data_IF_740760537789
#
_entry.id   IF_740760537789
#
_cell.length_a   1.000
_cell.length_b   1.000
_cell.length_c   1.000
_cell.angle_alpha   90.00
_cell.angle_beta   90.00
_cell.angle_gamma   90.00
#
_symmetry.space_group_name_H-M   'P 1'
#
loop_
_entity.id
_entity.type
_entity.pdbx_description
1 polymer ?
#
# COMPACT_ATOMS: atom_id res chain seq x y z
N UNK A 1 7.66 -1.78 26.51
CA UNK A 1 6.09 -1.90 25.83
C UNK A 1 5.39 -2.37 26.69
N UNK A 2 4.09 -1.37 26.56
CA UNK A 2 2.94 -1.39 27.52
C UNK A 2 2.53 -2.54 27.43
N UNK A 3 1.25 -3.04 28.65
CA UNK A 3 0.62 -4.44 28.69
C UNK A 3 -0.08 -4.54 27.32
N UNK A 4 -1.09 -3.07 26.75
CA UNK A 4 -1.31 -3.26 26.09
C UNK A 4 -0.87 -4.02 24.24
N UNK A 5 0.28 -3.36 23.96
CA UNK A 5 1.27 -3.87 22.86
C UNK A 5 1.45 -5.16 23.21
N UNK A 6 1.44 -5.50 24.08
CA UNK A 6 1.77 -7.30 24.24
C UNK A 6 0.76 -7.86 23.98
N UNK A 7 -0.55 -7.68 24.45
CA UNK A 7 -1.71 -8.37 24.07
C UNK A 7 -1.66 -8.15 22.72
N UNK A 8 -2.05 -7.07 21.93
CA UNK A 8 -2.20 -7.05 20.67
C UNK A 8 -1.05 -7.50 19.73
N UNK A 9 -0.05 -7.58 20.04
CA UNK A 9 1.15 -7.91 19.20
C UNK A 9 0.71 -10.10 19.41
N UNK A 10 0.25 -9.74 20.52
CA UNK A 10 0.16 -11.48 20.99
C UNK A 10 -0.96 -11.56 20.34
N UNK A 11 -2.17 -11.29 20.00
CA UNK A 11 -3.24 -11.18 18.76
C UNK A 11 -3.05 -11.19 17.48
N UNK A 12 -2.11 -10.63 17.13
CA UNK A 12 -1.61 -10.75 15.45
C UNK A 12 -0.69 -11.43 15.49
N UNK A 13 0.25 -11.89 15.92
CA UNK A 13 0.95 -13.20 15.54
C UNK A 13 0.23 -14.31 15.64
N UNK A 14 -0.67 -14.43 16.49
CA UNK A 14 -1.67 -15.75 16.98
C UNK A 14 -2.32 -15.75 15.65
N UNK A 15 -2.81 -14.36 14.81
CA UNK A 15 -3.42 -14.60 13.22
C UNK A 15 -2.24 -15.48 12.09
N UNK A 16 -0.93 -14.46 12.60
CA UNK A 16 -0.48 -14.88 11.37
C UNK A 16 0.06 -16.33 11.57
N UNK A 17 -0.11 -16.86 12.80
CA UNK A 17 0.18 -18.37 12.65
C UNK A 17 -0.41 -18.94 11.80
N UNK A 18 -1.81 -18.72 12.26
CA UNK A 18 -2.57 -19.63 11.34
C UNK A 18 -2.54 -19.76 10.29
N UNK A 19 -2.25 -18.65 9.23
CA UNK A 19 -1.99 -18.58 7.97
C UNK A 19 -0.22 -19.56 7.61
N UNK A 20 0.30 -19.30 8.80
CA UNK A 20 1.80 -19.95 8.47
C UNK A 20 1.89 -21.44 8.33
N UNK A 21 0.81 -21.62 9.58
CA UNK A 21 0.53 -23.02 9.75
C UNK A 21 -0.26 -24.00 8.68
N UNK A 22 -0.53 -23.22 7.58
CA UNK A 22 -1.28 -23.85 6.55
C UNK A 22 -2.58 -24.40 7.03
N UNK A 23 -3.41 -23.67 7.99
CA UNK A 23 -5.15 -23.88 7.93
C UNK A 23 -6.00 -23.04 7.58
N UNK A 24 -5.52 -21.90 7.19
CA UNK A 24 -6.23 -21.14 6.44
C UNK A 24 -5.72 -21.07 4.59
N UNK A 25 -6.59 -21.23 3.57
CA UNK A 25 -6.08 -21.61 2.70
C UNK A 25 -5.97 -20.33 2.00
N UNK A 26 -4.90 -20.48 1.63
CA UNK A 26 -4.42 -19.11 0.83
C UNK A 26 -4.25 -19.52 -0.97
N UNK A 27 -5.10 -18.71 -1.50
CA UNK A 27 -5.73 -18.72 -2.85
C UNK A 27 -4.92 -18.30 -3.61
N UNK A 28 -4.24 -19.06 -4.90
CA UNK A 28 -3.15 -18.37 -6.19
C UNK A 28 -3.75 -18.53 -7.18
N UNK A 29 -2.83 -17.66 -8.06
CA UNK A 29 -3.68 -17.38 -9.46
C UNK A 29 -2.43 -17.64 -10.02
N UNK A 30 -2.27 -17.27 -11.65
CA UNK A 30 -1.34 -17.57 -12.63
C UNK A 30 -0.75 -16.55 -12.32
N UNK A 31 -1.02 -15.58 -12.79
CA UNK A 31 -0.46 -13.88 -13.04
C UNK A 31 0.49 -13.81 -11.77
N UNK A 32 1.45 -13.70 -11.62
CA UNK A 32 2.37 -12.95 -10.64
C UNK A 32 1.70 -11.68 -9.89
N UNK A 33 1.44 -11.84 -8.64
CA UNK A 33 0.87 -11.13 -7.47
C UNK A 33 2.41 -10.44 -6.97
N UNK A 34 2.26 -8.83 -7.31
CA UNK A 34 3.15 -7.93 -6.06
C UNK A 34 2.39 -6.93 -5.29
N UNK A 35 3.06 -7.01 -4.07
CA UNK A 35 2.27 -6.62 -3.19
C UNK A 35 3.12 -5.15 -2.56
N UNK A 36 2.13 -4.14 -2.67
CA UNK A 36 2.83 -2.91 -1.76
C UNK A 36 2.04 -3.03 -0.37
N UNK A 37 2.58 -2.29 0.43
CA UNK A 37 2.04 -2.20 1.66
C UNK A 37 3.07 -1.51 3.03
N UNK A 38 2.64 -1.36 4.21
CA UNK A 38 3.16 -1.09 5.15
C UNK A 38 2.89 -1.74 6.47
N UNK A 39 3.71 -1.71 7.46
CA UNK A 39 3.13 -2.31 8.48
C UNK A 39 2.58 -1.33 9.46
N UNK A 40 2.83 0.33 9.22
CA UNK A 40 1.75 1.24 10.11
C UNK A 40 0.79 1.70 9.33
N UNK A 41 -0.29 2.57 9.88
CA UNK A 41 -1.21 3.05 9.64
C UNK A 41 -0.80 4.46 9.30
N UNK A 42 -1.81 5.10 8.26
CA UNK A 42 -1.55 6.34 7.61
C UNK A 42 -0.63 6.29 6.27
N UNK A 43 -0.82 7.45 5.80
CA UNK A 43 0.53 8.24 4.90
C UNK A 43 1.61 7.67 4.53
N UNK A 44 2.04 5.94 4.78
CA UNK A 44 3.43 6.27 4.34
C UNK A 44 3.78 6.08 3.02
N UNK A 45 2.88 6.43 2.42
CA UNK A 45 3.45 6.56 0.44
C UNK A 45 3.37 5.56 -0.30
N UNK A 46 2.17 4.57 0.21
CA UNK A 46 1.84 3.47 -0.36
C UNK A 46 1.37 3.58 -1.64
N UNK A 47 0.54 4.10 -2.24
CA UNK A 47 0.19 4.22 -3.47
C UNK A 47 0.90 5.15 -4.17
N UNK A 48 1.31 6.06 -3.72
CA UNK A 48 2.45 6.75 -4.69
C UNK A 48 3.79 5.66 -5.14
N UNK A 49 4.03 4.66 -4.32
CA UNK A 49 5.45 3.50 -4.86
C UNK A 49 3.99 2.72 -5.44
N UNK A 50 3.19 1.96 -5.16
CA UNK A 50 1.91 1.35 -5.98
C UNK A 50 1.82 2.24 -7.74
N UNK A 51 2.34 3.57 -7.72
CA UNK A 51 2.35 4.39 -9.14
C UNK A 51 3.62 4.47 -9.75
N UNK A 52 4.63 4.29 -8.51
CA UNK A 52 6.17 4.42 -9.32
C UNK A 52 6.42 3.07 -9.72
N UNK A 53 5.98 1.94 -8.66
CA UNK A 53 6.57 0.21 -9.38
C UNK A 53 5.45 0.43 -10.98
N UNK A 54 4.41 0.67 -10.94
CA UNK A 54 3.20 0.46 -12.47
C UNK A 54 4.32 1.13 -13.35
N UNK A 55 4.77 2.44 -13.15
CA UNK A 55 5.37 3.05 -14.78
C UNK A 55 6.72 2.63 -14.48
N UNK A 56 7.61 2.00 -13.67
CA UNK A 56 8.39 1.35 -13.99
C UNK A 56 8.24 -0.13 -14.49
N UNK A 57 7.44 -0.72 -13.96
CA UNK A 57 7.16 -1.79 -14.74
C UNK A 57 6.36 -1.80 -16.44
N UNK A 58 5.87 -0.90 -16.85
CA UNK A 58 5.92 -0.02 -18.24
C UNK A 58 7.03 0.26 -19.31
N UNK A 59 7.88 0.95 -18.34
CA UNK A 59 8.65 1.55 -18.54
C UNK A 59 10.23 0.55 -18.83
N UNK A 60 9.72 -1.37 -18.22
CA UNK A 60 10.40 -2.46 -18.71
C UNK A 60 9.78 -2.99 -19.92
N UNK A 61 8.55 -2.69 -20.69
CA UNK A 61 7.55 -3.38 -21.56
C UNK A 61 6.55 -4.33 -20.48
N UNK A 62 6.49 -4.56 -19.40
CA UNK A 62 5.98 -5.25 -18.56
C UNK A 62 4.77 -4.79 -18.37
N UNK A 63 3.34 -5.43 -18.94
CA UNK A 63 1.83 -4.61 -18.37
C UNK A 63 1.54 -4.74 -17.15
N UNK A 64 1.38 -3.96 -16.32
CA UNK A 64 0.92 -3.80 -15.32
C UNK A 64 -1.21 -4.21 -14.94
N UNK A 65 -1.31 -4.26 -13.93
CA UNK A 65 -2.82 -4.46 -13.38
C UNK A 65 -2.64 -3.89 -12.01
N UNK A 66 -3.89 -2.81 -11.93
CA UNK A 66 -3.68 -2.58 -9.89
C UNK A 66 -4.94 -3.16 -9.45
N UNK A 67 -4.89 -3.72 -8.45
CA UNK A 67 -5.76 -4.08 -7.39
C UNK A 67 -5.83 -3.31 -5.88
N UNK A 68 -6.88 -2.18 -5.41
CA UNK A 68 -6.57 -2.08 -4.53
C UNK A 68 -7.70 -2.00 -3.51
N UNK A 69 -8.12 -1.75 -2.42
CA UNK A 69 -9.38 -1.75 -1.60
C UNK A 69 -10.76 -1.49 -1.96
N UNK A 70 -10.33 0.09 -2.15
CA UNK A 70 -11.61 1.25 -2.54
C UNK A 70 -12.09 1.39 -0.79
N UNK A 71 -10.82 1.81 0.14
CA UNK A 71 -11.12 1.89 1.59
C UNK A 71 -11.78 3.34 1.47
N UNK A 72 -13.34 3.19 2.61
CA UNK A 72 -13.87 3.99 2.51
C UNK A 72 -15.26 4.55 1.25
N UNK A 73 -14.75 3.20 0.29
CA UNK A 73 -15.85 3.71 -0.75
C UNK A 73 -17.24 2.91 -0.75
N UNK A 74 -18.61 3.51 -1.10
CA UNK A 74 -19.38 3.23 -0.82
C UNK A 74 -20.32 2.23 -1.55
N UNK A 75 -19.32 1.89 -2.81
CA UNK A 75 -19.72 0.74 -3.48
C UNK A 75 -18.96 -0.36 -2.93
N UNK A 76 -19.96 -1.38 -3.38
CA UNK A 76 -20.26 -3.26 -2.81
C UNK A 76 -19.66 -4.37 -3.99
N UNK A 77 -18.74 -5.62 -3.53
CA UNK A 77 -18.48 -6.01 -4.45
C UNK A 77 -17.11 -5.74 -5.49
N UNK A 78 -16.73 -6.45 -6.00
CA UNK A 78 -15.46 -6.48 -7.42
C UNK A 78 -15.98 -5.03 -7.91
N UNK A 79 -15.21 -3.78 -8.67
CA UNK A 79 -15.75 -3.55 -9.49
C UNK A 79 -14.03 -2.81 -10.25
N UNK A 80 -14.50 -2.78 -11.34
CA UNK A 80 -13.51 -1.78 -11.98
C UNK A 80 -13.47 -0.26 -12.13
N UNK A 81 -12.69 0.17 -11.82
CA UNK A 81 -12.46 1.62 -11.80
C UNK A 81 -12.80 2.49 -13.27
N UNK A 82 -13.64 3.07 -13.94
CA UNK A 82 -13.59 4.21 -14.56
C UNK A 82 -14.00 5.09 -14.37
N UNK A 83 -13.20 6.39 -14.65
CA UNK A 83 -13.57 8.00 -14.12
C UNK A 83 -14.75 8.32 -15.05
N UNK A 84 -16.10 9.08 -14.35
CA UNK A 84 -16.87 9.70 -15.12
C UNK A 84 -16.68 10.91 -15.75
N UNK A 85 -15.37 11.77 -15.18
CA UNK A 85 -14.95 13.08 -14.86
C UNK A 85 -15.56 13.73 -14.05
N UNK A 86 -16.14 13.14 -13.18
CA UNK A 86 -17.00 13.58 -11.47
C UNK A 86 -15.81 12.64 -10.74
N UNK A 87 -14.88 13.61 -10.24
CA UNK A 87 -13.78 13.22 -9.53
C UNK A 87 -14.65 12.66 -8.09
N UNK A 88 -15.08 13.74 -7.53
CA UNK A 88 -15.79 13.91 -6.40
C UNK A 88 -16.91 12.27 -6.02
N UNK A 89 -17.48 12.00 -7.21
CA UNK A 89 -18.35 11.01 -7.07
C UNK A 89 -17.68 9.80 -7.52
N UNK A 90 -16.78 9.47 -8.09
CA UNK A 90 -15.91 8.93 -8.45
C UNK A 90 -15.08 8.16 -6.89
N UNK A 91 -14.27 8.86 -6.71
CA UNK A 91 -14.25 8.80 -4.82
C UNK A 91 -15.12 8.25 -4.06
N UNK A 92 -16.37 8.91 -3.94
CA UNK A 92 -17.30 7.71 -3.36
C UNK A 92 -17.66 6.86 -3.55
N UNK A 93 -17.58 6.23 -5.12
CA UNK A 93 -18.19 4.98 -5.54
C UNK A 93 -16.55 4.41 -5.18
N UNK A 94 -15.55 4.91 -6.00
CA UNK A 94 -14.52 3.52 -5.59
C UNK A 94 -13.33 3.76 -4.81
N UNK A 95 -13.19 5.22 -4.03
CA UNK A 95 -12.54 5.32 -3.20
C UNK A 95 -11.41 6.29 -3.54
N UNK A 96 -10.70 6.79 -2.51
CA UNK A 96 -9.97 8.00 -3.22
C UNK A 96 -8.69 7.93 -3.79
N UNK A 97 -7.93 6.69 -3.46
CA UNK A 97 -6.46 6.42 -3.98
C UNK A 97 -6.65 5.26 -5.65
N UNK A 98 -8.02 4.72 -5.34
CA UNK A 98 -8.12 4.01 -6.69
C UNK A 98 -8.25 4.95 -7.89
N UNK A 99 -9.30 6.07 -7.91
CA UNK A 99 -9.61 6.69 -7.93
C UNK A 99 -8.40 8.18 -8.53
N UNK A 100 -7.41 7.97 -7.75
CA UNK A 100 -5.66 8.81 -7.91
C UNK A 100 -4.89 8.13 -8.96
N UNK A 101 -4.84 6.51 -8.32
CA UNK A 101 -4.44 5.78 -9.25
C UNK A 101 -4.46 5.59 -11.12
N UNK A 102 -6.17 5.44 -11.00
CA UNK A 102 -6.88 5.62 -12.52
C UNK A 102 -6.27 6.43 -13.29
N UNK A 103 -6.29 7.99 -12.63
CA UNK A 103 -6.07 9.22 -13.28
C UNK A 103 -4.74 9.36 -13.45
N UNK A 104 -3.44 8.64 -12.71
CA UNK A 104 -2.40 9.00 -13.23
C UNK A 104 -1.63 7.72 -14.17
N UNK A 105 -2.78 6.95 -13.97
CA UNK A 105 -1.92 5.48 -14.99
C UNK A 105 -3.53 5.12 -15.77
N UNK A 106 -3.92 6.42 -16.98
CA UNK A 106 -5.26 6.06 -17.42
C UNK A 106 -5.26 4.83 -18.80
N UNK A 107 -4.00 4.33 -19.02
CA UNK A 107 -3.60 3.23 -19.28
C UNK A 107 -3.90 1.70 -18.72
N UNK A 108 -3.71 1.66 -17.47
CA UNK A 108 -3.77 0.93 -16.61
C UNK A 108 -5.04 0.29 -15.69
N UNK A 109 -5.28 -1.01 -16.14
CA UNK A 109 -6.40 -1.75 -15.48
C UNK A 109 -6.48 -1.10 -13.78
N UNK A 110 -7.23 -0.90 -13.14
CA UNK A 110 -7.21 -0.64 -11.88
C UNK A 110 -9.22 -1.08 -11.21
N UNK A 111 -8.72 -2.13 -10.44
CA UNK A 111 -9.56 -2.90 -9.69
C UNK A 111 -10.03 -3.10 -8.57
N UNK A 112 -11.10 -2.59 -8.26
CA UNK A 112 -11.26 -2.45 -6.70
C UNK A 112 -12.00 -3.31 -6.07
N UNK A 113 -11.66 -4.24 -5.19
CA UNK A 113 -12.56 -5.49 -4.25
C UNK A 113 -12.23 -6.21 -3.35
N UNK A 114 -12.79 -5.54 -2.03
CA UNK A 114 -12.62 -6.08 -0.92
C UNK A 114 -12.31 -7.94 -0.62
N UNK A 115 -12.45 -8.83 -1.31
CA UNK A 115 -11.60 -10.13 -2.17
C UNK A 115 -10.71 -9.79 -2.65
N UNK A 116 -9.21 -10.18 -2.43
CA UNK A 116 -8.61 -9.72 -3.12
C UNK A 116 -8.49 -10.95 -4.79
N UNK A 117 -8.95 -12.17 -4.08
CA UNK A 117 -8.29 -13.07 -5.34
C UNK A 117 -9.80 -12.73 -6.06
N UNK A 118 -10.92 -12.44 -5.59
CA UNK A 118 -12.02 -12.09 -6.97
C UNK A 118 -11.36 -10.87 -8.02
N UNK A 119 -10.80 -10.14 -7.21
CA UNK A 119 -10.59 -8.61 -7.71
C UNK A 119 -9.25 -9.13 -8.91
N UNK A 120 -8.12 -9.76 -8.17
CA UNK A 120 -7.03 -10.87 -9.46
C UNK A 120 -7.85 -11.71 -10.45
N UNK A 121 -8.49 -12.62 -10.32
CA UNK A 121 -8.76 -13.39 -11.06
C UNK A 121 -9.89 -12.73 -12.20
N UNK A 122 -10.39 -11.45 -11.85
CA UNK A 122 -11.05 -10.56 -12.79
C UNK A 122 -10.05 -10.05 -13.58
N UNK A 123 -8.85 -9.90 -12.66
CA UNK A 123 -7.86 -8.93 -13.46
C UNK A 123 -6.93 -9.78 -14.77
N UNK A 124 -6.71 -10.91 -14.45
CA UNK A 124 -6.35 -12.42 -15.05
C UNK A 124 -6.89 -12.80 -16.49
N UNK A 125 -8.78 -13.02 -16.38
CA UNK A 125 -9.35 -13.34 -16.90
C UNK A 125 -9.40 -11.95 -18.08
N UNK A 126 -9.45 -10.97 -17.56
CA UNK A 126 -10.12 -9.75 -18.78
C UNK A 126 -8.90 -9.03 -19.37
N UNK A 127 -7.82 -8.88 -18.73
CA UNK A 127 -6.90 -7.92 -19.24
C UNK A 127 -5.81 -9.02 -19.47
N UNK A 128 -5.06 -10.15 -19.13
CA UNK A 128 -4.26 -10.61 -19.01
C UNK A 128 -3.03 -10.19 -18.45
N UNK A 129 -2.50 -9.29 -17.74
CA UNK A 129 -1.62 -8.54 -17.52
C UNK A 129 -0.55 -9.71 -16.94
N UNK A 130 0.97 -9.03 -17.12
CA UNK A 130 1.98 -9.81 -16.71
C UNK A 130 2.18 -10.05 -15.16
N UNK A 131 1.82 -8.84 -14.53
CA UNK A 131 1.90 -8.74 -13.23
C UNK A 131 1.07 -7.83 -12.26
N UNK A 132 0.25 -8.11 -11.75
CA UNK A 132 -1.06 -7.74 -10.63
C UNK A 132 -0.64 -7.21 -9.16
N UNK A 133 -0.56 -5.88 -9.28
CA UNK A 133 -0.03 -4.89 -8.22
C UNK A 133 -1.16 -4.92 -7.15
N UNK A 134 -0.89 -4.93 -6.06
CA UNK A 134 -1.22 -4.79 -5.22
C UNK A 134 -1.40 -3.43 -4.21
N UNK A 135 -2.24 -2.98 -4.11
CA UNK A 135 -2.17 -1.30 -3.48
C UNK A 135 -2.51 -1.77 -2.32
N UNK A 136 -1.85 -1.47 -1.13
CA UNK A 136 -2.04 -1.84 0.15
C UNK A 136 -2.51 -3.07 0.85
N UNK A 137 -1.42 -4.48 0.26
CA UNK A 137 -1.64 -5.71 0.13
C UNK A 137 -1.23 -6.30 1.34
N UNK A 138 -0.16 -6.02 1.71
CA UNK A 138 0.59 -6.91 2.13
C UNK A 138 -0.07 -7.37 3.61
N UNK A 139 -1.43 -6.69 4.60
CA UNK A 139 -2.18 -7.71 5.31
C UNK A 139 -3.04 -8.80 5.05
N UNK A 140 -2.91 -8.76 3.26
CA UNK A 140 -3.89 -9.65 2.75
C UNK A 140 -3.30 -11.03 2.25
N UNK A 141 -3.01 -11.73 3.12
CA UNK A 141 -2.38 -13.13 3.36
C UNK A 141 -3.16 -14.45 2.49
N UNK A 142 -4.47 -14.10 1.57
CA UNK A 142 -5.98 -14.78 1.36
C UNK A 142 -5.26 -15.03 0.17
N UNK A 143 -4.62 -13.84 -0.53
CA UNK A 143 -3.74 -14.30 -1.89
C UNK A 143 -2.59 -14.30 -1.63
N UNK A 144 -2.24 -15.17 -2.56
CA UNK A 144 -0.43 -15.82 -2.53
C UNK A 144 0.18 -14.19 -3.52
N UNK A 145 1.09 -13.89 -2.63
CA UNK A 145 2.21 -12.97 -3.24
C UNK A 145 3.32 -13.60 -3.59
N UNK A 146 4.36 -12.97 -5.14
CA UNK A 146 5.13 -13.63 -5.77
C UNK A 146 6.31 -12.45 -4.98
N UNK A 147 6.38 -11.53 -4.69
CA UNK A 147 6.82 -10.35 -4.31
C UNK A 147 6.13 -9.73 -3.11
N UNK A 148 6.95 -8.95 -2.26
CA UNK A 148 6.27 -8.25 -1.08
C UNK A 148 6.62 -7.25 -1.08
N UNK A 149 6.71 -5.73 -0.95
CA UNK A 149 7.53 -4.42 -0.89
C UNK A 149 6.44 -3.96 0.65
N UNK A 150 7.45 -3.67 0.89
CA UNK A 150 6.93 -2.57 2.42
C UNK A 150 7.55 -1.39 1.89
N UNK A 151 6.80 0.12 2.42
CA UNK A 151 7.35 1.11 2.47
C UNK A 151 7.56 1.60 3.92
N UNK A 152 8.26 2.42 4.37
CA UNK A 152 8.48 3.51 5.77
C UNK A 152 8.62 4.96 5.31
N UNK A 153 8.69 6.00 5.87
CA UNK A 153 8.58 7.20 6.17
C UNK A 153 9.79 7.14 7.17
N UNK A 154 10.79 8.37 7.07
CA UNK A 154 11.58 8.73 8.16
C UNK A 154 11.39 8.78 9.01
N UNK A 155 10.16 9.39 9.81
CA UNK A 155 9.29 9.37 10.99
C UNK A 155 8.93 7.25 11.54
N UNK A 156 9.62 6.85 11.12
CA UNK A 156 8.99 5.39 11.37
C UNK A 156 9.85 4.92 12.90
N UNK A 157 9.29 4.77 14.06
CA UNK A 157 9.94 4.18 15.40
C UNK A 157 9.98 3.26 15.44
N UNK A 158 10.23 1.99 14.27
CA UNK A 158 10.87 0.54 14.53
C UNK A 158 10.47 0.02 15.75
N UNK A 159 11.26 -0.82 16.58
CA UNK A 159 11.03 -1.11 17.74
C UNK A 159 10.55 -0.73 19.17
N UNK A 160 10.58 0.82 18.62
CA UNK A 160 10.04 1.84 19.33
C UNK A 160 8.14 2.35 19.15
N UNK A 161 7.67 1.48 17.98
CA UNK A 161 6.86 1.85 17.71
C UNK A 161 5.78 1.38 18.42
N UNK A 162 4.19 2.19 18.65
CA UNK A 162 3.40 1.39 19.55
C UNK A 162 1.98 0.86 18.73
N UNK A 163 1.62 -0.09 19.04
CA UNK A 163 0.17 -0.06 18.37
C UNK A 163 -0.66 0.55 18.91
N UNK A 164 -1.78 0.68 17.09
CA UNK A 164 -2.82 1.32 17.14
C UNK A 164 -3.63 1.13 18.64
N UNK A 165 -4.46 1.90 18.53
CA UNK A 165 -4.78 3.30 18.92
C UNK A 165 -3.66 4.33 19.33
N UNK A 166 -3.05 3.65 20.30
CA UNK A 166 -1.39 4.94 20.86
C UNK A 166 -0.43 4.81 20.22
N UNK A 167 0.05 4.03 19.27
CA UNK A 167 0.88 4.54 17.67
C UNK A 167 0.40 4.25 16.96
N UNK A 168 1.10 3.54 15.36
CA UNK A 168 0.60 3.72 13.97
C UNK A 168 1.30 2.23 13.53
N UNK A 169 1.23 1.26 14.78
CA UNK A 169 1.50 0.27 14.03
C UNK A 169 0.12 -0.82 14.30
N UNK A 170 0.35 -1.44 12.90
CA UNK A 170 -1.45 -2.20 12.80
C UNK A 170 -0.71 -3.14 12.48
N UNK A 171 0.47 -3.85 12.39
CA UNK A 171 0.84 -5.65 12.52
C UNK A 171 2.22 -5.97 13.19
N UNK A 172 2.70 -6.75 13.01
CA UNK A 172 3.57 -7.47 14.08
C UNK A 172 4.69 -6.93 13.03
N UNK A 173 5.86 -6.49 13.54
CA UNK A 173 7.43 -6.04 13.15
C UNK A 173 7.65 -7.28 12.43
N UNK A 174 7.59 -8.95 13.10
CA UNK A 174 8.56 -9.54 12.61
C UNK A 174 7.94 -10.04 11.09
N UNK A 175 6.78 -9.62 10.62
CA UNK A 175 6.56 -9.42 9.76
C UNK A 175 7.54 -8.33 8.26
N UNK A 176 8.26 -8.12 8.71
CA UNK A 176 9.46 -7.36 7.95
C UNK A 176 10.73 -8.78 7.32
N UNK A 177 10.19 -10.02 8.13
CA UNK A 177 11.17 -10.74 7.34
C UNK A 177 10.70 -11.43 6.16
N UNK A 178 9.06 -11.14 6.21
CA UNK A 178 8.61 -11.74 5.19
C UNK A 178 8.23 -10.74 3.55
N UNK A 179 9.28 -9.53 3.76
CA UNK A 179 9.39 -8.54 2.65
C UNK A 179 10.47 -9.16 1.98
N UNK A 180 10.84 -8.66 0.43
CA UNK A 180 11.61 -8.98 -0.48
C UNK A 180 12.27 -7.64 -0.30
N UNK A 181 11.63 -6.59 -0.43
CA UNK A 181 12.07 -4.95 -0.38
C UNK A 181 11.74 -4.47 0.65
N UNK A 182 12.36 -3.64 1.43
CA UNK A 182 12.14 -2.48 2.13
C UNK A 182 12.26 -1.07 1.64
N UNK A 183 11.08 -0.17 1.17
CA UNK A 183 11.50 1.40 0.52
C UNK A 183 11.39 2.03 1.76
N UNK A 184 12.66 2.53 1.98
CA UNK A 184 13.06 3.68 3.39
C UNK A 184 13.16 4.84 2.80
N UNK A 185 12.42 5.99 3.29
CA UNK A 185 12.26 7.43 3.16
C UNK A 185 14.11 8.08 3.86
N UNK A 186 14.88 8.86 2.74
CA UNK A 186 16.41 9.06 3.16
C UNK A 186 16.07 10.21 4.09
N UNK A 187 16.83 9.92 4.77
CA UNK A 187 16.96 10.75 6.06
C UNK A 187 16.14 9.93 7.02
N UNK A 188 15.35 9.21 7.02
CA UNK A 188 15.21 8.28 8.41
C UNK A 188 16.41 8.27 9.13
N UNK A 189 16.41 8.95 9.76
CA UNK A 189 17.33 8.97 11.35
C UNK A 189 18.49 7.09 11.53
N UNK A 190 19.55 7.27 11.49
CA UNK A 190 20.01 5.66 12.21
C UNK A 190 19.18 4.96 13.23
N UNK A 191 17.96 5.43 12.91
CA UNK A 191 17.44 4.01 13.89
C UNK A 191 17.31 3.26 13.76
N UNK A 192 18.35 2.60 14.09
CA UNK A 192 19.12 1.34 14.30
C UNK A 192 19.25 0.55 12.90
N UNK A 193 20.42 0.34 12.43
CA UNK A 193 20.71 -0.76 11.56
C UNK A 193 20.04 -2.08 12.30
N UNK A 194 19.92 -1.91 13.47
CA UNK A 194 18.81 -2.74 14.31
C UNK A 194 17.58 -3.14 13.45
N UNK A 195 16.76 -1.99 12.76
CA UNK A 195 15.65 -2.49 12.22
C UNK A 195 14.96 -3.68 11.16
N UNK A 196 16.74 -3.76 10.22
CA UNK A 196 16.64 -4.30 8.81
C UNK A 196 17.49 -5.98 9.32
N UNK A 197 17.43 -5.99 10.81
CA UNK A 197 17.20 -7.50 10.81
C UNK A 197 16.77 -8.40 9.88
N UNK A 198 16.51 -8.05 9.01
CA UNK A 198 15.40 -8.72 8.17
C UNK A 198 16.63 -9.33 6.68
N UNK A 199 16.03 -10.27 5.87
CA UNK A 199 17.03 -10.50 4.91
C UNK A 199 16.37 -9.22 3.62
N UNK A 200 15.36 -8.52 3.89
CA UNK A 200 14.96 -7.47 2.87
C UNK A 200 16.09 -7.02 2.11
N UNK A 201 16.05 -6.48 0.98
CA UNK A 201 17.10 -5.36 0.67
C UNK A 201 16.25 -4.32 0.71
N UNK A 202 17.13 -3.66 1.23
CA UNK A 202 16.48 -1.68 1.22
C UNK A 202 17.27 -1.02 0.49
N UNK A 203 16.05 -0.36 0.32
CA UNK A 203 15.91 0.66 -1.01
C UNK A 203 15.33 1.88 -0.28
N UNK A 204 16.76 3.08 -0.58
CA UNK A 204 16.75 4.53 0.38
C UNK A 204 15.51 5.35 -1.01
N UNK A 205 14.73 5.93 -0.81
CA UNK A 205 13.99 6.57 -1.58
C UNK A 205 13.86 8.37 -1.47
N UNK A 206 13.40 8.93 -2.09
CA UNK A 206 12.87 10.36 -1.65
C UNK A 206 11.89 10.69 -2.49
N UNK A 207 10.24 10.91 -1.81
CA UNK A 207 9.70 11.82 -2.30
C UNK A 207 9.63 12.84 -2.35
N UNK A 208 9.20 13.42 -3.64
CA UNK A 208 9.74 15.08 -4.31
C UNK A 208 8.00 15.36 -4.49
N UNK A 209 7.39 16.32 -4.50
CA UNK A 209 6.23 16.66 -5.09
C UNK A 209 6.38 18.14 -5.40
N UNK A 210 5.86 18.11 -7.26
CA UNK A 210 6.55 18.71 -7.76
C UNK A 210 5.42 19.55 -8.59
N UNK A 211 4.50 20.81 -8.44
CA UNK A 211 3.43 21.51 -9.12
C UNK A 211 3.90 21.40 -10.95
N UNK A 212 2.78 20.98 -11.60
CA UNK A 212 3.25 21.66 -12.88
C UNK A 212 2.90 22.93 -13.06
N UNK A 213 2.12 23.47 -12.29
CA UNK A 213 2.11 24.65 -12.45
C UNK A 213 2.67 25.94 -11.24
N UNK A 214 3.01 26.65 -10.93
CA UNK A 214 3.32 27.59 -10.17
C UNK A 214 2.56 28.23 -9.60
N UNK A 215 2.11 28.12 -8.16
CA UNK A 215 1.53 28.92 -7.50
C UNK A 215 1.21 30.27 -7.55
N UNK A 216 0.30 31.05 -8.09
CA UNK A 216 0.15 32.34 -8.42
C UNK A 216 -0.07 32.97 -7.59
N UNK A 217 1.19 33.88 -6.56
CA UNK A 217 1.50 34.19 -5.22
C UNK A 217 0.91 35.39 -5.49
N UNK A 218 0.09 35.92 -6.11
CA UNK A 218 -0.41 37.31 -5.85
C UNK A 218 -1.86 37.59 -5.04
N UNK A 219 -2.21 36.32 -4.82
CA UNK A 219 -2.99 36.17 -3.06
C UNK A 219 -2.38 35.51 -1.71
N UNK A 220 -2.96 35.72 -0.49
CA UNK A 220 -2.81 34.91 -0.15
C UNK A 220 -3.35 33.69 0.28
N UNK A 221 -2.32 32.35 0.09
CA UNK A 221 -2.84 30.90 -0.10
C UNK A 221 -3.15 30.28 0.90
N UNK A 222 -3.82 29.76 0.98
CA UNK A 222 -4.36 28.70 2.21
C UNK A 222 -3.75 27.11 1.93
N UNK A 223 -3.77 26.22 2.75
CA UNK A 223 -3.82 24.64 1.87
C UNK A 223 -4.25 24.41 3.32
N UNK A 224 -5.03 23.22 2.64
CA UNK A 224 -5.45 22.12 3.44
C UNK A 224 -4.89 21.13 3.12
N UNK A 225 -5.55 20.35 4.16
CA UNK A 225 -4.62 18.68 3.94
C UNK A 225 -5.94 17.49 4.49
N UNK A 226 -6.23 16.44 4.06
CA UNK A 226 -6.86 15.82 4.37
C UNK A 226 -6.55 14.71 5.80
N UNK A 227 -7.25 14.00 6.57
CA UNK A 227 -6.72 13.57 7.89
C UNK A 227 -5.34 13.00 8.31
N UNK A 228 -4.96 12.55 7.59
CA UNK A 228 -3.34 11.87 7.50
C UNK A 228 -2.54 12.96 7.40
N UNK A 229 -1.82 13.11 8.98
CA UNK A 229 -1.01 13.67 9.23
C UNK A 229 -0.22 15.35 9.15
N UNK A 230 -0.61 16.24 9.41
CA UNK A 230 -0.59 17.63 8.62
C UNK A 230 0.84 17.91 8.47
N UNK A 231 1.48 17.63 9.62
CA UNK A 231 2.97 17.90 9.92
C UNK A 231 3.97 17.80 8.68
N UNK A 232 3.17 16.55 7.70
CA UNK A 232 3.84 16.20 6.89
C UNK A 232 3.73 16.92 5.21
N UNK A 233 3.02 17.68 5.55
CA UNK A 233 2.59 18.78 4.29
C UNK A 233 3.52 19.75 4.29
#
# INVERSE_FOLDING_TARGET
MNLYSQLVETYIRHRHRIFDSGKKKIRRIDTPILSTGSLTLGGAGKSPLTHFIAKLLISQGVSPAILSRGYGRQSQGMKEVHLSGNLFKDAQHFGDEPVMLKSLLPHVPVVVSTDRYTGARFLEQRYQPHVIVLDDGFQHRRLHHDLDILIFKKDFKGKNASYFPFGDLRDSLSRLEEADFIFLETGAIQVGSNFLSSPATVIPYKLTFTLDKPILQTCPSCAFFGPSRPLRF
#
